data_IF_362767977309
#
_entry.id   IF_362767977309
#
_cell.length_a   1.000
_cell.length_b   1.000
_cell.length_c   1.000
_cell.angle_alpha   90.00
_cell.angle_beta   90.00
_cell.angle_gamma   90.00
#
_symmetry.space_group_name_H-M   'P 1'
#
loop_
_entity.id
_entity.type
_entity.pdbx_description
1 polymer ?
#
# COMPACT_ATOMS: atom_id res chain seq x y z
N UNK A 1 13.51 24.43 1.44
CA UNK A 1 12.85 24.12 0.35
C UNK A 1 11.71 23.94 0.56
N UNK A 2 10.37 24.05 -0.12
CA UNK A 2 8.90 23.64 0.52
C UNK A 2 8.64 22.17 0.80
N UNK A 3 7.51 21.67 1.50
CA UNK A 3 6.95 20.81 1.83
C UNK A 3 6.18 20.36 0.42
N UNK A 4 5.79 21.14 -0.51
CA UNK A 4 5.16 21.37 -1.31
C UNK A 4 5.95 20.58 -2.82
N UNK A 5 7.09 21.08 -2.41
CA UNK A 5 7.89 20.83 -3.96
C UNK A 5 8.77 18.85 -3.81
N UNK A 6 8.52 18.88 -2.44
CA UNK A 6 8.67 17.29 -2.00
C UNK A 6 7.92 16.24 -2.59
N UNK A 7 6.58 16.68 -1.83
CA UNK A 7 5.12 15.64 -2.36
C UNK A 7 5.31 15.62 -3.52
N UNK A 8 5.72 17.20 -4.77
CA UNK A 8 5.75 16.96 -5.81
C UNK A 8 6.53 16.10 -6.55
N UNK A 9 7.94 15.76 -6.23
CA UNK A 9 8.90 14.97 -6.79
C UNK A 9 8.55 13.54 -6.16
N UNK A 10 8.42 12.92 -5.47
CA UNK A 10 7.66 12.32 -5.02
C UNK A 10 6.20 11.26 -5.56
N UNK A 11 5.38 12.24 -5.43
CA UNK A 11 4.42 11.73 -6.96
C UNK A 11 4.55 10.91 -7.77
N UNK A 12 5.26 12.49 -8.76
CA UNK A 12 5.80 12.68 -10.00
C UNK A 12 6.58 10.62 -10.29
N UNK A 13 7.66 10.87 -9.42
CA UNK A 13 8.75 9.40 -9.42
C UNK A 13 7.82 7.88 -9.11
N UNK A 14 6.61 8.19 -8.44
CA UNK A 14 5.63 6.66 -8.18
C UNK A 14 5.17 6.89 -9.63
N UNK A 15 4.66 8.19 -9.83
CA UNK A 15 3.89 7.60 -11.55
C UNK A 15 5.06 6.63 -12.64
N UNK A 16 5.82 8.00 -12.62
CA UNK A 16 6.77 7.08 -13.73
C UNK A 16 7.32 5.66 -13.33
N UNK A 17 7.30 4.88 -12.37
CA UNK A 17 7.81 3.80 -12.21
C UNK A 17 6.73 2.73 -12.06
N UNK A 18 5.82 3.08 -11.37
CA UNK A 18 4.30 2.36 -11.69
C UNK A 18 3.82 2.08 -13.08
N UNK A 19 3.99 3.32 -14.01
CA UNK A 19 3.22 3.40 -15.45
C UNK A 19 4.64 2.54 -16.01
N UNK A 20 5.77 2.47 -15.79
CA UNK A 20 7.14 1.70 -16.48
C UNK A 20 6.41 0.00 -16.47
N UNK A 21 6.35 -0.14 -15.04
CA UNK A 21 6.25 -1.46 -14.16
C UNK A 21 5.21 -2.13 -14.53
N UNK A 22 3.74 -1.20 -14.69
CA UNK A 22 2.92 -1.78 -15.11
C UNK A 22 2.66 -2.00 -16.76
N UNK A 23 3.12 -0.99 -17.14
CA UNK A 23 3.38 -1.17 -18.91
C UNK A 23 4.30 -1.91 -19.45
N UNK A 24 5.60 -2.85 -18.53
CA UNK A 24 6.30 -3.47 -19.01
C UNK A 24 6.18 -4.69 -18.57
N UNK A 25 6.11 -4.87 -17.48
CA UNK A 25 6.63 -5.63 -16.59
C UNK A 25 4.94 -7.20 -17.13
N UNK A 26 3.87 -6.13 -16.89
CA UNK A 26 2.72 -6.77 -16.12
C UNK A 26 1.58 -6.48 -17.50
N UNK A 27 1.58 -5.82 -18.44
CA UNK A 27 1.00 -5.74 -19.68
C UNK A 27 -0.27 -5.30 -19.61
N UNK A 28 -0.53 -4.42 -18.39
CA UNK A 28 -1.98 -3.88 -17.99
C UNK A 28 -2.12 -2.51 -18.08
N UNK A 29 -1.71 -1.78 -18.85
CA UNK A 29 -2.13 0.00 -18.24
C UNK A 29 -3.27 -0.17 -18.14
N UNK A 30 -3.68 -0.22 -16.93
CA UNK A 30 -4.83 0.59 -16.16
C UNK A 30 -4.16 1.71 -15.34
N UNK A 31 -4.93 2.96 -15.58
CA UNK A 31 -4.63 4.42 -15.55
C UNK A 31 -4.84 4.47 -14.05
N UNK A 32 -6.26 4.00 -14.02
CA UNK A 32 -6.89 4.07 -12.23
C UNK A 32 -6.55 3.46 -11.51
N UNK A 33 -5.34 2.16 -11.88
CA UNK A 33 -4.94 1.52 -10.88
C UNK A 33 -3.75 1.94 -10.55
N UNK A 34 -3.22 2.67 -11.57
CA UNK A 34 -1.72 3.44 -11.42
C UNK A 34 -2.04 4.43 -10.60
N UNK A 35 -2.77 5.40 -10.85
CA UNK A 35 -3.24 6.75 -9.99
C UNK A 35 -3.49 6.61 -8.37
N UNK A 36 -4.21 5.07 -8.37
CA UNK A 36 -4.58 4.69 -6.82
C UNK A 36 -3.27 3.99 -6.29
N UNK A 37 -2.52 3.56 -7.29
CA UNK A 37 -0.96 3.06 -6.10
C UNK A 37 -0.14 4.07 -6.04
N UNK A 38 0.17 5.29 -6.80
CA UNK A 38 0.56 6.18 -6.71
C UNK A 38 0.18 7.22 -5.50
N UNK A 39 -1.08 7.64 -5.24
CA UNK A 39 -1.76 7.82 -4.04
C UNK A 39 -1.46 7.53 -2.80
N UNK A 40 -1.44 6.13 -2.92
CA UNK A 40 -1.42 5.02 -2.00
C UNK A 40 -0.04 5.33 -1.32
N UNK A 41 0.97 5.29 -2.17
CA UNK A 41 2.14 5.34 -1.83
C UNK A 41 2.61 6.54 -1.67
N UNK A 42 2.15 7.75 -1.82
CA UNK A 42 2.30 9.22 -1.18
C UNK A 42 1.44 9.35 0.07
N UNK A 43 0.94 8.93 0.42
CA UNK A 43 -0.22 8.67 1.62
C UNK A 43 0.57 7.83 2.67
N UNK A 44 0.82 7.26 2.07
CA UNK A 44 1.71 5.70 3.14
C UNK A 44 3.45 6.59 3.60
N UNK A 45 3.99 6.96 2.51
CA UNK A 45 5.46 7.51 2.95
C UNK A 45 5.21 8.93 3.40
N UNK A 46 4.68 8.99 3.45
CA UNK A 46 3.90 10.95 4.16
C UNK A 46 3.57 10.27 5.26
N UNK A 47 3.09 9.87 5.81
CA UNK A 47 2.53 8.91 7.07
C UNK A 47 4.16 8.10 7.28
N UNK A 48 4.68 7.58 7.00
CA UNK A 48 5.62 6.99 7.62
C UNK A 48 7.10 7.60 8.30
N UNK A 49 6.83 9.21 7.66
CA UNK A 49 7.67 9.79 8.20
C UNK A 49 6.95 9.98 9.59
N UNK A 50 6.09 9.95 9.62
CA UNK A 50 5.28 10.25 11.49
C UNK A 50 5.48 8.83 11.99
N UNK A 51 5.12 7.81 11.27
CA UNK A 51 5.09 6.28 12.55
C UNK A 51 6.87 5.98 12.43
N UNK A 52 8.04 6.62 11.60
CA UNK A 52 9.40 6.44 12.40
C UNK A 52 9.98 7.34 13.52
N UNK A 53 8.82 8.48 13.50
CA UNK A 53 9.46 9.48 14.64
C UNK A 53 8.76 8.57 16.17
N UNK A 54 7.64 8.00 15.71
CA UNK A 54 7.09 6.95 16.89
C UNK A 54 7.43 5.51 17.04
N UNK A 55 8.49 5.50 17.30
CA UNK A 55 9.07 4.18 17.50
C UNK A 55 8.16 3.14 17.36
N UNK A 56 8.88 2.28 16.24
CA UNK A 56 7.60 0.92 16.26
C UNK A 56 8.47 -0.13 17.56
N UNK A 57 7.50 0.16 18.41
CA UNK A 57 7.54 -0.66 19.77
C UNK A 57 5.96 -1.42 19.54
N UNK A 58 5.53 -1.64 18.70
CA UNK A 58 4.26 -2.59 18.51
C UNK A 58 3.70 -3.32 16.95
N UNK A 59 4.37 -3.69 16.18
CA UNK A 59 3.68 -4.98 15.64
C UNK A 59 2.44 -4.50 14.54
N UNK A 60 2.44 -4.12 13.54
CA UNK A 60 1.73 -4.43 12.32
C UNK A 60 0.61 -6.06 12.80
N UNK A 61 1.29 -6.61 12.94
CA UNK A 61 0.29 -8.03 12.89
C UNK A 61 -1.15 -7.13 13.93
N UNK A 62 -0.92 -6.65 15.20
CA UNK A 62 -1.43 -6.47 16.44
C UNK A 62 -2.28 -5.39 16.19
N UNK A 63 -1.88 -4.33 14.96
CA UNK A 63 -2.45 -3.61 14.26
C UNK A 63 -3.60 -3.91 12.96
N UNK A 64 -3.00 -4.85 12.05
CA UNK A 64 -4.19 -5.16 11.22
C UNK A 64 -5.09 -5.63 12.17
N UNK A 65 -5.10 -7.08 12.99
CA UNK A 65 -5.98 -7.71 13.75
C UNK A 65 -7.20 -6.45 14.96
N UNK A 66 -6.30 -4.96 15.36
CA UNK A 66 -6.86 -4.63 15.69
C UNK A 66 -8.00 -3.48 14.65
N UNK A 67 -7.23 -3.19 13.60
CA UNK A 67 -8.48 -2.58 12.37
C UNK A 67 -9.32 -3.45 11.87
N UNK A 68 -9.19 -4.49 11.66
CA UNK A 68 -10.09 -5.81 11.61
C UNK A 68 -11.51 -5.54 12.30
N UNK A 69 -10.97 -5.97 13.52
CA UNK A 69 -12.30 -5.50 14.84
C UNK A 69 -12.94 -4.27 14.55
N UNK A 70 -12.07 -3.34 14.32
CA UNK A 70 -13.20 -1.89 14.35
C UNK A 70 -13.67 -1.78 13.33
N UNK A 71 -13.32 -2.45 11.91
CA UNK A 71 -13.86 -2.54 11.11
C UNK A 71 -15.28 -2.68 11.21
N UNK A 72 -15.43 -4.12 11.80
CA UNK A 72 -16.90 -5.18 11.71
C UNK A 72 -17.54 -3.94 12.61
N UNK A 73 -16.95 -2.85 13.60
CA UNK A 73 -18.14 -2.60 13.92
C UNK A 73 -18.49 -1.20 13.51
N UNK A 74 -18.26 -1.06 12.81
CA UNK A 74 -18.49 0.66 11.50
C UNK A 74 -20.23 -0.40 10.80
N UNK A 75 -20.81 0.82 9.95
CA UNK A 75 -22.26 0.65 8.77
C UNK A 75 -21.26 1.35 8.03
N UNK A 76 -22.31 0.87 6.76
CA UNK A 76 -22.11 1.71 5.52
C UNK A 76 -20.95 2.20 5.10
N UNK A 77 -20.40 3.36 4.84
CA UNK A 77 -19.45 4.23 4.11
C UNK A 77 -18.13 3.65 5.12
N UNK A 78 -18.19 4.34 6.14
CA UNK A 78 -17.74 3.80 7.45
C UNK A 78 -17.33 2.32 7.36
N UNK A 79 -17.69 1.60 7.18
CA UNK A 79 -17.26 0.02 7.42
C UNK A 79 -16.34 0.06 5.98
N UNK A 80 -17.18 0.34 4.80
CA UNK A 80 -16.00 0.11 3.57
C UNK A 80 -14.29 1.24 3.35
N UNK A 81 -14.69 2.14 4.03
CA UNK A 81 -13.28 2.86 4.46
C UNK A 81 -12.35 1.94 5.32
N UNK A 82 -13.47 1.54 6.58
CA UNK A 82 -12.36 0.67 7.23
C UNK A 82 -11.43 -0.50 6.60
N UNK A 83 -12.14 -1.25 5.70
CA UNK A 83 -11.94 -2.54 4.91
C UNK A 83 -11.25 -1.97 4.10
N UNK A 84 -10.98 -0.65 3.25
CA UNK A 84 -10.36 0.04 2.51
C UNK A 84 -8.79 0.75 2.80
N UNK A 85 -9.03 0.82 3.64
CA UNK A 85 -7.60 1.30 4.47
C UNK A 85 -7.18 -0.39 5.06
N UNK A 86 -7.52 -1.22 5.54
CA UNK A 86 -6.80 -2.45 5.60
C UNK A 86 -6.15 -3.14 4.56
N UNK A 87 -6.65 -3.09 3.28
CA UNK A 87 -6.14 -3.36 2.35
C UNK A 87 -5.38 -2.76 1.85
N UNK A 88 -5.13 -0.81 2.06
CA UNK A 88 -4.13 -0.63 1.46
C UNK A 88 -2.84 -0.15 2.24
N UNK A 89 -3.15 -0.71 3.61
CA UNK A 89 -2.26 -1.07 4.85
C UNK A 89 -1.10 -2.37 4.87
N UNK A 90 -2.03 -3.48 4.22
CA UNK A 90 -1.35 -4.31 3.86
C UNK A 90 -0.63 -4.96 2.58
N UNK A 91 -1.57 -3.70 1.58
CA UNK A 91 -0.48 -3.84 0.53
C UNK A 91 0.76 -3.05 0.38
N UNK A 92 0.41 -1.63 1.10
CA UNK A 92 1.79 -0.67 1.41
C UNK A 92 2.79 -1.97 1.99
N UNK A 93 2.45 -2.56 3.42
CA UNK A 93 3.94 -2.93 4.02
C UNK A 93 4.37 -4.26 2.91
N UNK A 94 3.02 -5.29 2.38
CA UNK A 94 3.84 -6.27 1.55
C UNK A 94 4.59 -6.23 0.53
N UNK A 95 3.82 -4.61 -0.09
CA UNK A 95 4.47 -4.90 -1.36
C UNK A 95 5.86 -3.71 -1.27
N UNK A 96 6.21 -2.73 -0.07
CA UNK A 96 7.67 -1.76 -0.46
C UNK A 96 8.33 -2.54 0.85
N UNK A 97 7.75 -2.95 2.19
CA UNK A 97 8.78 -3.48 2.89
C UNK A 97 8.35 -5.02 3.35
N UNK A 98 8.15 -6.32 2.79
CA UNK A 98 7.98 -7.51 3.13
C UNK A 98 9.19 -7.61 4.05
N UNK A 99 10.07 -7.29 3.85
CA UNK A 99 11.28 -7.99 5.30
C UNK A 99 10.53 -7.78 6.42
N UNK A 100 10.20 -6.31 6.78
CA UNK A 100 9.39 -5.59 7.70
C UNK A 100 8.63 -6.72 8.64
N UNK A 101 7.14 -7.21 7.59
CA UNK A 101 6.00 -8.24 7.55
C UNK A 101 6.93 -9.19 8.06
N UNK A 102 7.89 -9.95 7.55
CA UNK A 102 8.36 -11.13 7.93
C UNK A 102 8.71 -11.47 9.28
N UNK A 103 9.75 -9.82 9.32
CA UNK A 103 10.59 -9.83 10.57
C UNK A 103 9.90 -9.61 12.14
N UNK A 104 8.78 -9.03 11.96
CA UNK A 104 7.85 -8.91 13.03
C UNK A 104 7.44 -9.75 13.96
N UNK A 105 7.50 -11.14 13.27
CA UNK A 105 7.07 -12.44 13.68
C UNK A 105 8.09 -13.31 14.27
N UNK A 106 7.99 -13.91 15.14
CA UNK A 106 8.86 -15.15 15.61
C UNK A 106 8.75 -16.73 14.94
N UNK A 107 9.43 -16.85 14.14
CA UNK A 107 9.40 -18.63 14.02
C UNK A 107 7.93 -18.76 12.80
N UNK A 108 8.78 -18.80 11.36
CA UNK A 108 9.15 -20.29 10.93
C UNK A 108 7.77 -20.87 9.88
N UNK A 109 7.01 -20.09 9.29
CA UNK A 109 6.30 -20.82 7.92
C UNK A 109 6.19 -19.69 6.74
N UNK A 110 6.98 -20.17 5.73
CA UNK A 110 6.67 -19.11 4.41
C UNK A 110 5.14 -19.22 4.36
N UNK A 111 3.91 -19.63 4.60
CA UNK A 111 2.43 -19.85 4.60
C UNK A 111 2.10 -18.30 5.29
N UNK A 112 2.94 -17.79 5.55
CA UNK A 112 1.94 -16.39 6.26
C UNK A 112 2.05 -15.44 5.73
N UNK A 113 3.16 -14.86 4.45
CA UNK A 113 2.88 -13.55 3.65
C UNK A 113 1.36 -14.40 2.78
N UNK A 114 1.35 -15.27 2.62
CA UNK A 114 -0.46 -15.78 1.85
C UNK A 114 -1.06 -15.42 2.71
N UNK A 115 -1.16 -15.41 4.05
CA UNK A 115 -2.26 -15.34 4.59
C UNK A 115 -2.25 -14.09 4.49
N UNK A 116 -1.65 -12.56 4.82
CA UNK A 116 -1.81 -11.55 5.00
C UNK A 116 -2.35 -11.11 3.77
N UNK A 117 -1.59 -11.45 2.23
CA UNK A 117 -1.96 -11.40 0.99
C UNK A 117 -3.34 -11.56 0.83
N UNK A 118 -4.49 -12.58 1.42
CA UNK A 118 -5.54 -13.32 1.46
C UNK A 118 -6.09 -12.50 2.11
N UNK A 119 -5.75 -11.44 3.42
CA UNK A 119 -6.52 -10.36 4.09
C UNK A 119 -6.88 -9.52 3.45
N UNK A 120 -5.15 -9.40 2.87
CA UNK A 120 -5.44 -8.24 1.81
C UNK A 120 -6.98 -7.85 0.78
N UNK A 121 -6.33 -9.22 0.23
CA UNK A 121 -7.71 -9.26 -1.02
C UNK A 121 -9.17 -9.14 -0.32
N UNK A 122 -9.31 -10.11 0.99
CA UNK A 122 -10.42 -10.14 1.54
C UNK A 122 -11.00 -8.50 2.03
N UNK A 123 -10.05 -7.78 2.40
CA UNK A 123 -10.73 -6.21 3.00
C UNK A 123 -10.98 -5.60 1.70
N UNK A 124 -10.20 -5.56 0.54
CA UNK A 124 -10.81 -4.85 -0.60
C UNK A 124 -12.14 -5.45 -1.00
N UNK A 125 -12.09 -6.46 -1.28
CA UNK A 125 -13.56 -7.20 -1.85
C UNK A 125 -14.42 -7.10 -0.81
N UNK A 126 -14.39 -7.19 0.53
CA UNK A 126 -15.51 -6.35 1.66
C UNK A 126 -15.46 -5.31 0.92
N UNK A 127 -14.73 -4.35 0.60
CA UNK A 127 -14.90 -2.76 0.56
C UNK A 127 -15.68 -2.15 -0.41
N UNK A 128 -16.03 -3.54 -1.90
CA UNK A 128 -16.11 -3.60 -2.93
C UNK A 128 -17.31 -4.05 -2.47
N UNK A 129 -17.98 -4.76 -1.94
CA UNK A 129 -19.23 -5.51 -1.86
C UNK A 129 -20.31 -4.06 -1.42
N UNK A 130 -19.43 -3.58 -0.02
CA UNK A 130 -20.38 -2.63 0.47
C UNK A 130 -20.94 -1.05 -0.40
N UNK A 131 -22.23 -1.05 -0.98
CA UNK A 131 -22.81 -0.13 -1.68
C UNK A 131 -22.57 0.60 -1.09
N UNK A 132 -22.08 2.03 -1.48
CA UNK A 132 -21.56 3.40 -1.24
C UNK A 132 -22.88 4.09 -2.85
N UNK A 133 -23.82 4.40 -2.76
CA UNK A 133 -24.46 4.66 -2.83
C UNK A 133 -24.82 5.01 -4.37
N UNK A 134 -23.34 5.73 -4.74
CA UNK A 134 -23.07 6.45 -6.36
C UNK A 134 -22.12 5.80 -6.73
N UNK A 135 -20.73 5.26 -5.57
CA UNK A 135 -19.46 5.29 -6.01
C UNK A 135 -19.27 3.51 -6.88
N UNK A 136 -19.81 3.53 -8.10
CA UNK A 136 -19.85 2.20 -8.23
C UNK A 136 -18.08 2.14 -9.22
N UNK A 137 -17.45 2.85 -9.69
CA UNK A 137 -16.53 3.32 -9.91
C UNK A 137 -15.49 3.27 -9.24
N UNK A 138 -15.21 3.22 -8.02
CA UNK A 138 -14.86 3.23 -6.61
C UNK A 138 -15.05 1.32 -6.34
N UNK A 139 -16.12 1.16 -6.36
CA UNK A 139 -16.32 -0.47 -5.95
C UNK A 139 -15.64 -0.94 -6.90
N UNK A 140 -15.65 -0.90 -8.44
CA UNK A 140 -14.80 -1.77 -9.57
C UNK A 140 -13.16 -1.30 -9.36
N UNK A 141 -12.97 -0.32 -8.75
CA UNK A 141 -11.58 -0.49 -8.28
C UNK A 141 -10.77 -1.32 -7.25
N UNK A 142 -11.90 -1.04 -6.28
CA UNK A 142 -11.81 -1.68 -4.89
C UNK A 142 -11.56 -3.49 -5.38
N UNK A 143 -12.73 -3.82 -6.10
CA UNK A 143 -12.50 -4.91 -6.78
C UNK A 143 -11.83 -5.97 -7.37
N UNK A 144 -11.14 -5.36 -8.30
CA UNK A 144 -9.88 -5.00 -9.30
C UNK A 144 -8.65 -4.94 -8.68
N UNK A 145 -8.55 -4.04 -7.06
CA UNK A 145 -7.38 -4.21 -6.44
C UNK A 145 -7.23 -5.28 -5.61
N UNK A 146 -8.37 -6.24 -5.04
CA UNK A 146 -8.83 -7.41 -5.02
C UNK A 146 -8.11 -8.43 -5.50
N UNK A 147 -8.48 -8.79 -6.60
CA UNK A 147 -8.17 -9.53 -8.06
C UNK A 147 -6.38 -9.40 -8.43
N UNK A 148 -6.04 -8.31 -8.30
CA UNK A 148 -4.54 -7.71 -8.65
C UNK A 148 -3.79 -7.42 -7.57
N UNK A 149 -4.25 -8.17 -6.56
CA UNK A 149 -3.63 -7.51 -5.17
C UNK A 149 -1.87 -7.92 -5.21
N UNK A 150 -1.35 -9.24 -5.81
CA UNK A 150 0.16 -10.03 -5.66
C UNK A 150 0.83 -9.27 -6.90
N UNK A 151 -0.33 -8.77 -7.62
CA UNK A 151 0.94 -8.09 -8.96
C UNK A 151 0.78 -6.73 -8.67
N UNK A 152 0.29 -5.72 -7.91
CA UNK A 152 -0.09 -4.56 -7.39
C UNK A 152 1.45 -4.89 -6.00
N UNK A 153 1.36 -5.39 -5.45
CA UNK A 153 2.32 -5.68 -4.35
C UNK A 153 3.55 -5.91 -4.83
N UNK A 154 3.88 -6.16 -5.67
CA UNK A 154 5.20 -6.96 -6.42
C UNK A 154 5.53 -5.66 -7.40
N UNK A 155 4.26 -4.75 -7.74
CA UNK A 155 4.60 -3.58 -8.41
C UNK A 155 5.00 -2.72 -7.25
N UNK A 156 4.90 -2.13 -6.56
CA UNK A 156 5.13 -1.74 -4.69
C UNK A 156 6.44 -1.65 -4.88
N UNK A 157 6.89 -3.42 -5.15
CA UNK A 157 8.45 -3.84 -4.43
C UNK A 157 9.18 -3.11 -5.73
N UNK A 158 8.81 -3.30 -6.51
CA UNK A 158 9.48 -2.63 -7.79
C UNK A 158 9.93 -0.74 -7.61
N UNK A 159 8.77 -0.22 -7.31
CA UNK A 159 8.97 1.16 -7.12
C UNK A 159 9.93 1.52 -6.00
N UNK A 160 10.22 0.52 -4.80
CA UNK A 160 10.79 0.43 -4.15
C UNK A 160 12.12 0.55 -4.20
N UNK A 161 12.72 -0.28 -5.28
CA UNK A 161 14.30 -0.77 -5.73
C UNK A 161 14.49 0.18 -6.46
N UNK A 162 13.91 0.67 -7.32
CA UNK A 162 13.84 1.97 -7.62
C UNK A 162 14.27 2.93 -6.61
N UNK A 163 13.62 3.34 -5.94
CA UNK A 163 13.55 4.44 -4.80
C UNK A 163 15.34 4.06 -4.00
N UNK A 164 15.35 3.40 -3.60
CA UNK A 164 16.47 2.57 -2.97
C UNK A 164 17.87 3.11 -3.98
N UNK A 165 17.67 2.14 -4.95
CA UNK A 165 18.89 2.65 -6.09
C UNK A 165 19.27 4.17 -6.31
N UNK A 166 18.49 4.75 -6.57
CA UNK A 166 18.58 6.65 -6.51
C UNK A 166 19.31 6.95 -5.39
N UNK A 167 18.82 6.94 -4.24
CA UNK A 167 19.21 7.04 -2.98
C UNK A 167 20.54 6.65 -2.71
N UNK A 168 21.11 5.77 -3.48
CA UNK A 168 22.47 5.20 -3.19
C UNK A 168 23.19 5.61 -4.31
N UNK A 169 23.02 6.06 -5.14
CA UNK A 169 23.79 6.53 -6.49
C UNK A 169 24.34 8.10 -6.56
N UNK A 170 24.29 8.44 -5.48
CA UNK A 170 25.51 9.97 -4.63
C UNK A 170 24.84 11.16 -5.40
N UNK A 171 23.39 11.12 -5.74
CA UNK A 171 22.53 12.54 -5.95
C UNK A 171 21.74 12.59 -4.53
N UNK A 172 23.00 13.08 -3.61
CA UNK A 172 22.20 13.06 -2.18
C UNK A 172 20.96 13.60 -1.78
N UNK A 173 19.68 13.56 -1.43
CA UNK A 173 18.97 13.72 -0.40
C UNK A 173 19.33 13.11 0.92
N UNK A 174 20.03 13.86 1.83
CA UNK A 174 20.42 13.77 3.35
C UNK A 174 18.88 13.72 3.74
N UNK A 175 18.73 12.45 4.00
CA UNK A 175 17.51 12.39 4.61
C UNK A 175 17.13 11.53 5.70
N UNK A 176 18.32 11.62 6.64
CA UNK A 176 18.75 10.38 7.64
C UNK A 176 19.58 11.26 8.37
N UNK A 177 20.09 12.35 8.37
CA UNK A 177 20.86 13.17 9.37
C UNK A 177 20.09 14.28 10.10
#
# INVERSE_FOLDING_TARGET
MSDNERSFNVRQFFAGVTEHTFYTKLGVPNPRLIDYLTELLTRFVNNEVVFRIRGLTGKPLTEVAQMMMEAEARLGNARRDAHQHIGDFILFWSGVYPEALKRMRREDRMDHLINYWAEGKRAYHAASEIQSGYDQSGAELLDELSDKFELCAYGLGEVRREWERRDDSGTGLMLFG
#
